data_IF_656485875652
#
_entry.id   IF_656485875652
#
_cell.length_a   1.000
_cell.length_b   1.000
_cell.length_c   1.000
_cell.angle_alpha   90.00
_cell.angle_beta   90.00
_cell.angle_gamma   90.00
#
_symmetry.space_group_name_H-M   'P 1'
#
loop_
_entity.id
_entity.type
_entity.pdbx_description
1 polymer ?
#
# COMPACT_ATOMS: atom_id res chain seq x y z
N UNK A 1 -18.70 14.93 6.54
CA UNK A 1 -17.75 15.75 7.37
C UNK A 1 -16.71 14.43 7.89
N UNK A 2 -15.85 14.52 8.31
CA UNK A 2 -14.81 13.60 8.23
C UNK A 2 -13.81 14.04 9.40
N UNK A 3 -14.60 13.23 10.44
CA UNK A 3 -13.80 13.55 12.17
C UNK A 3 -12.15 12.78 12.48
N UNK A 4 -10.97 13.97 11.95
CA UNK A 4 -9.79 13.40 12.61
C UNK A 4 -9.47 13.91 13.40
N UNK A 5 -8.56 12.74 14.12
CA UNK A 5 -8.36 12.99 15.45
C UNK A 5 -7.06 13.29 15.44
N UNK A 6 -6.57 14.03 16.89
CA UNK A 6 -4.63 14.23 16.64
C UNK A 6 -3.83 12.96 16.17
N UNK A 7 -4.30 11.65 16.54
CA UNK A 7 -3.66 10.52 15.82
C UNK A 7 -3.74 10.28 14.97
N UNK A 8 -5.05 10.01 14.65
CA UNK A 8 -5.05 9.88 13.03
C UNK A 8 -4.31 10.77 11.63
N UNK A 9 -4.27 12.15 12.36
CA UNK A 9 -3.43 13.25 11.56
C UNK A 9 -1.93 13.06 11.59
N UNK A 10 -1.14 12.60 12.96
CA UNK A 10 -0.60 12.23 13.04
C UNK A 10 -0.21 10.65 12.09
N UNK A 11 -0.78 10.37 12.27
CA UNK A 11 -0.74 8.83 11.22
C UNK A 11 -0.72 9.15 9.73
N UNK A 12 -1.53 10.37 9.28
CA UNK A 12 -1.70 10.59 7.76
C UNK A 12 -0.28 10.98 7.53
N UNK A 13 0.36 12.17 8.20
CA UNK A 13 1.35 12.86 8.45
C UNK A 13 2.60 11.98 8.35
N UNK A 14 2.74 10.95 8.88
CA UNK A 14 3.66 9.71 8.53
C UNK A 14 3.61 9.02 7.54
N UNK A 15 2.24 8.45 7.13
CA UNK A 15 2.50 7.53 5.66
C UNK A 15 3.17 8.85 4.66
N UNK A 16 2.45 10.00 5.01
CA UNK A 16 3.17 10.67 3.50
C UNK A 16 4.33 11.53 3.63
N UNK A 17 4.74 10.98 4.73
CA UNK A 17 6.14 11.29 4.74
C UNK A 17 7.18 10.27 4.42
N UNK A 18 6.72 8.82 4.76
CA UNK A 18 7.37 7.76 4.49
C UNK A 18 7.43 7.61 2.72
N UNK A 19 6.16 7.77 2.28
CA UNK A 19 5.62 7.77 0.67
C UNK A 19 6.62 8.41 0.06
N UNK A 20 6.51 9.74 0.20
CA UNK A 20 7.38 10.81 -0.42
C UNK A 20 9.22 10.56 -0.38
N UNK A 21 9.54 9.62 1.15
CA UNK A 21 11.02 9.56 0.93
C UNK A 21 11.27 8.16 -0.03
N UNK A 22 10.21 7.64 -0.28
CA UNK A 22 10.16 6.17 -1.37
C UNK A 22 10.50 6.57 -2.79
N UNK A 23 9.30 8.07 -2.28
CA UNK A 23 9.00 7.90 -4.17
C UNK A 23 10.53 9.23 -4.67
N UNK A 24 11.26 9.58 -4.04
CA UNK A 24 12.07 10.40 -3.80
C UNK A 24 13.47 9.83 -4.21
N UNK A 25 13.94 8.64 -3.40
CA UNK A 25 14.63 7.79 -3.56
C UNK A 25 15.01 6.72 -4.44
N UNK A 26 15.97 6.73 -4.96
CA UNK A 26 16.46 5.23 -6.06
C UNK A 26 16.66 4.27 -5.77
N UNK A 27 16.75 4.24 -4.34
CA UNK A 27 17.05 2.33 -3.22
C UNK A 27 15.74 1.54 -3.63
N UNK A 28 15.10 2.37 -3.79
CA UNK A 28 12.87 2.10 -3.41
C UNK A 28 12.79 0.81 -2.65
N UNK A 29 12.99 1.38 -1.21
CA UNK A 29 12.63 0.54 -0.04
C UNK A 29 11.01 0.38 -0.12
N UNK A 30 10.21 -0.93 -0.06
CA UNK A 30 9.25 -1.28 -0.04
C UNK A 30 8.54 -0.58 1.55
N UNK A 31 7.11 -0.08 1.32
CA UNK A 31 6.49 0.59 2.87
C UNK A 31 5.03 -0.91 2.95
N UNK A 32 5.13 -1.27 4.17
CA UNK A 32 3.80 -1.70 4.59
C UNK A 32 3.34 -0.90 5.72
N UNK A 33 1.71 -0.73 5.40
CA UNK A 33 0.61 0.47 5.80
C UNK A 33 -0.31 -0.40 7.00
N UNK A 34 -0.20 -0.47 7.67
CA UNK A 34 -1.55 -1.60 8.79
C UNK A 34 -2.31 -0.52 9.56
N UNK A 35 -3.49 -0.76 8.95
CA UNK A 35 -4.86 0.22 10.36
C UNK A 35 -5.89 -0.43 9.59
N UNK A 36 -7.14 -0.20 10.47
CA UNK A 36 -8.01 -0.81 10.88
C UNK A 36 -9.02 0.18 9.00
N UNK A 37 -9.80 -0.36 8.60
CA UNK A 37 -10.62 -0.02 7.38
C UNK A 37 -11.31 1.26 7.68
N UNK A 38 -11.17 1.97 7.04
CA UNK A 38 -12.22 3.19 6.69
C UNK A 38 -11.14 4.76 7.18
N UNK A 39 -10.05 4.27 7.34
CA UNK A 39 -8.95 5.53 8.25
C UNK A 39 -8.67 6.37 6.92
N UNK A 40 -8.61 5.75 6.12
CA UNK A 40 -7.75 6.96 4.48
C UNK A 40 -6.88 6.54 4.40
N UNK A 41 -6.41 5.51 4.33
CA UNK A 41 -4.52 5.30 4.05
C UNK A 41 -5.01 5.36 2.58
N UNK A 42 -5.54 4.89 1.72
CA UNK A 42 -5.32 4.68 0.18
C UNK A 42 -5.55 5.73 0.08
N UNK A 43 -6.12 7.01 0.05
CA UNK A 43 -6.46 8.38 -0.53
C UNK A 43 -5.38 9.20 -0.22
N UNK A 44 -4.50 8.94 1.60
CA UNK A 44 -3.74 9.59 1.58
C UNK A 44 -2.16 8.98 1.04
N UNK A 45 -2.33 8.13 1.04
CA UNK A 45 -0.94 7.31 -0.17
C UNK A 45 -1.63 8.17 -1.70
N UNK A 46 -2.40 8.37 -2.34
CA UNK A 46 -3.06 8.66 -3.44
C UNK A 46 -2.57 9.79 -4.05
N UNK A 47 -3.37 11.00 -2.24
CA UNK A 47 -2.87 12.41 -2.54
C UNK A 47 -1.62 12.62 -2.19
N UNK A 48 -0.73 12.03 -1.33
CA UNK A 48 0.94 12.50 -1.52
C UNK A 48 1.57 11.93 -2.65
N UNK A 49 1.31 10.62 -3.63
CA UNK A 49 2.10 10.49 -4.91
C UNK A 49 0.97 11.35 -5.68
N UNK A 50 0.59 12.21 -6.11
CA UNK A 50 -0.11 13.10 -6.80
C UNK A 50 0.65 13.27 -7.56
N UNK A 51 0.31 13.82 -9.30
CA UNK A 51 1.41 14.18 -9.63
C UNK A 51 2.68 13.37 -10.07
N UNK A 52 3.09 12.26 -9.49
CA UNK A 52 4.01 10.71 -9.67
C UNK A 52 3.10 10.05 -10.42
N UNK A 53 4.27 8.68 -10.82
CA UNK A 53 3.69 7.47 -11.64
C UNK A 53 4.07 6.26 -10.75
N UNK A 54 2.42 6.29 -10.41
CA UNK A 54 2.24 4.85 -9.92
C UNK A 54 1.00 4.08 -10.33
N UNK A 55 1.07 3.15 -9.70
CA UNK A 55 -0.54 2.19 -10.20
C UNK A 55 -1.27 1.68 -8.75
N UNK A 56 -2.05 1.31 -9.15
CA UNK A 56 -3.14 0.97 -7.63
C UNK A 56 -3.97 -0.22 -8.27
N UNK A 57 -3.69 -1.10 -7.13
CA UNK A 57 -4.08 -2.74 -6.97
C UNK A 57 -5.34 -2.63 -6.45
N UNK A 58 -6.75 -2.96 -6.24
CA UNK A 58 -7.59 -3.44 -5.42
C UNK A 58 -7.67 -5.03 -5.16
N UNK A 59 -7.44 -5.27 -3.93
CA UNK A 59 -7.54 -6.86 -3.49
C UNK A 59 -8.58 -7.57 -4.15
N UNK A 60 -10.03 -6.72 -4.80
CA UNK A 60 -11.26 -7.47 -4.55
C UNK A 60 -11.48 -7.52 -6.18
N UNK A 61 -10.52 -7.04 -6.53
CA UNK A 61 -9.75 -7.54 -8.76
C UNK A 61 -9.08 -8.27 -9.12
N UNK A 62 -8.71 -9.56 -8.15
CA UNK A 62 -7.27 -9.92 -8.58
C UNK A 62 -7.78 -11.37 -9.27
N UNK A 63 -8.49 -11.90 -8.44
CA UNK A 63 -8.67 -13.54 -8.66
C UNK A 63 -8.39 -14.08 -10.35
N UNK A 64 -8.86 -13.22 -10.87
CA UNK A 64 -8.92 -13.92 -12.54
C UNK A 64 -7.90 -12.95 -13.33
N UNK A 65 -6.27 -12.70 -12.83
CA UNK A 65 -5.26 -12.42 -13.93
C UNK A 65 -3.97 -12.49 -13.39
N UNK A 66 -3.12 -13.66 -13.57
CA UNK A 66 -1.78 -13.98 -13.44
C UNK A 66 -1.27 -13.13 -14.19
N UNK A 67 -1.49 -12.95 -15.56
CA UNK A 67 -0.50 -12.41 -16.70
C UNK A 67 -0.51 -10.78 -16.41
N UNK A 68 -1.60 -10.76 -15.49
CA UNK A 68 -1.63 -8.69 -15.06
C UNK A 68 -0.60 -8.88 -14.83
N UNK A 69 -0.15 -9.44 -13.68
CA UNK A 69 1.09 -8.97 -12.60
C UNK A 69 2.65 -9.16 -13.29
N UNK A 70 2.47 -10.04 -14.25
CA UNK A 70 4.02 -9.79 -15.17
C UNK A 70 4.13 -8.70 -15.82
N UNK A 71 3.25 -7.80 -16.00
CA UNK A 71 3.28 -6.72 -16.80
C UNK A 71 3.46 -5.47 -15.93
N UNK A 72 3.06 -5.43 -14.49
CA UNK A 72 3.03 -4.23 -13.65
C UNK A 72 4.68 -4.33 -13.23
N UNK A 73 5.47 -5.23 -13.83
CA UNK A 73 6.80 -5.33 -13.52
C UNK A 73 7.95 -4.85 -14.01
N UNK A 74 7.04 -4.31 -15.42
CA UNK A 74 7.69 -3.69 -16.48
C UNK A 74 7.95 -2.11 -16.49
N UNK A 75 7.13 -1.69 -15.66
CA UNK A 75 7.18 0.07 -15.46
C UNK A 75 8.22 0.42 -14.17
N UNK A 76 8.75 1.62 -14.53
CA UNK A 76 9.70 1.53 -13.08
C UNK A 76 8.74 2.80 -12.47
N UNK A 77 7.36 2.46 -12.33
CA UNK A 77 6.40 2.87 -11.55
C UNK A 77 6.21 2.88 -9.54
N UNK A 78 5.41 3.08 -8.78
CA UNK A 78 5.42 2.76 -7.67
C UNK A 78 4.07 2.40 -7.77
N UNK A 79 4.19 1.10 -7.28
CA UNK A 79 2.80 0.14 -6.82
C UNK A 79 2.41 0.11 -5.81
N UNK A 80 1.15 0.71 -5.64
CA UNK A 80 -0.05 0.53 -4.33
C UNK A 80 -0.87 -0.13 -4.61
N UNK A 81 -0.56 -1.26 -3.09
CA UNK A 81 -1.53 -2.27 -3.24
C UNK A 81 -2.30 -2.18 -2.20
N UNK A 82 -3.87 -2.30 -1.98
CA UNK A 82 -4.76 -1.91 -1.56
C UNK A 82 -5.74 -3.09 -0.63
N UNK A 83 -5.98 -3.31 0.21
CA UNK A 83 -6.39 -4.77 0.50
C UNK A 83 -5.63 -5.97 0.51
N UNK A 84 -4.01 -5.95 0.55
CA UNK A 84 -3.18 -6.88 0.48
C UNK A 84 -3.50 -8.49 0.87
N UNK A 85 -4.21 -8.35 2.22
CA UNK A 85 -4.74 -9.35 2.84
C UNK A 85 -5.79 -10.15 2.07
N UNK A 86 -6.74 -9.70 1.52
CA UNK A 86 -7.76 -10.04 0.98
C UNK A 86 -7.29 -10.74 -0.59
N UNK A 87 -5.42 -10.65 -0.84
CA UNK A 87 -5.54 -11.52 -2.41
C UNK A 87 -5.47 -13.14 -1.98
N UNK A 88 -5.38 -13.67 -3.39
CA UNK A 88 -5.11 -15.42 -3.24
C UNK A 88 -4.05 -15.47 -3.04
N UNK A 89 -3.60 -16.14 -2.06
CA UNK A 89 -1.88 -16.66 -2.10
C UNK A 89 -0.94 -16.67 -3.09
N UNK A 90 -1.66 -17.21 -4.21
CA UNK A 90 -0.69 -17.20 -5.81
C UNK A 90 -0.43 -15.99 -6.24
N UNK A 91 -1.64 -14.70 -6.17
CA UNK A 91 -1.35 -13.56 -5.86
C UNK A 91 0.04 -12.67 -5.10
N UNK A 92 -0.38 -13.11 -4.25
CA UNK A 92 0.48 -12.49 -3.00
C UNK A 92 1.85 -12.72 -3.73
N UNK A 93 1.64 -13.80 -3.49
CA UNK A 93 2.97 -14.65 -4.08
C UNK A 93 3.85 -14.03 -5.41
N UNK A 94 2.66 -14.15 -6.43
CA UNK A 94 3.82 -13.63 -7.44
C UNK A 94 4.04 -12.03 -7.35
N UNK A 95 3.16 -11.34 -6.44
CA UNK A 95 3.61 -9.95 -5.89
C UNK A 95 4.73 -10.06 -5.52
N UNK A 96 5.18 -10.47 -4.12
CA UNK A 96 6.87 -10.74 -3.52
C UNK A 96 7.49 -11.13 -4.57
N UNK A 97 7.58 -11.80 -5.85
CA UNK A 97 8.37 -12.35 -6.25
C UNK A 97 9.03 -11.34 -7.24
N UNK A 98 7.81 -10.44 -7.78
CA UNK A 98 8.21 -9.42 -8.96
C UNK A 98 8.62 -7.90 -8.42
N UNK A 99 8.31 -8.00 -6.67
CA UNK A 99 9.14 -6.63 -6.31
C UNK A 99 10.57 -7.42 -5.97
N UNK A 100 10.75 -8.30 -5.44
CA UNK A 100 12.50 -9.32 -5.33
C UNK A 100 13.11 -8.99 -7.03
N UNK A 101 12.16 -9.07 -7.86
CA UNK A 101 13.22 -8.93 -9.56
C UNK A 101 13.09 -7.84 -10.28
N UNK A 102 12.45 -6.53 -9.91
CA UNK A 102 12.68 -5.78 -10.34
C UNK A 102 12.73 -4.45 -8.94
N UNK A 103 13.92 -3.64 -8.94
CA UNK A 103 13.76 -2.31 -8.15
C UNK A 103 12.64 -1.52 -8.11
N UNK A 104 11.27 -1.60 -7.71
CA UNK A 104 10.19 -0.95 -7.80
C UNK A 104 9.27 -0.67 -6.32
N UNK A 105 9.40 0.59 -6.11
CA UNK A 105 8.99 0.73 -4.73
C UNK A 105 7.19 0.44 -4.22
N UNK A 106 6.85 -0.38 -3.70
CA UNK A 106 5.76 -0.88 -3.57
C UNK A 106 5.75 -0.30 -1.99
N UNK A 107 4.24 -0.20 -1.99
CA UNK A 107 3.52 0.85 -0.63
C UNK A 107 2.18 -0.97 -0.44
N UNK A 108 1.84 -1.48 0.60
CA UNK A 108 1.73 -2.70 0.91
C UNK A 108 0.20 -1.87 2.17
N UNK A 109 -1.06 -1.98 1.77
CA UNK A 109 -2.63 -1.72 2.42
C UNK A 109 -2.74 -2.57 2.74
N UNK A 110 -2.86 -2.71 4.74
CA UNK A 110 -3.62 -4.22 4.89
C UNK A 110 -4.06 -3.56 5.74
N UNK A 111 -5.49 -3.97 5.50
CA UNK A 111 -6.95 -3.97 6.64
C UNK A 111 -6.66 -5.20 7.19
N UNK A 112 -6.32 -5.14 8.64
CA UNK A 112 -5.67 -6.62 9.27
C UNK A 112 -7.16 -7.40 9.60
N UNK A 113 -8.52 -6.92 9.32
CA UNK A 113 -9.67 -7.81 9.60
C UNK A 113 -10.52 -7.14 8.66
N UNK A 114 -11.53 -8.34 9.12
CA UNK A 114 -13.36 -8.40 8.80
C UNK A 114 -13.47 -7.14 9.50
N UNK A 115 -15.23 -6.91 8.74
CA UNK A 115 -16.15 -5.79 9.16
C UNK A 115 -15.87 -6.43 11.05
N UNK A 116 -15.68 -5.24 12.13
CA UNK A 116 -15.63 -5.05 13.54
C UNK A 116 -15.46 -4.11 14.22
N UNK A 117 -15.55 -4.07 15.50
CA UNK A 117 -14.92 -3.33 16.20
C UNK A 117 -13.70 -2.98 16.28
N UNK A 118 -12.81 -1.61 16.39
CA UNK A 118 -11.63 -1.56 16.15
C UNK A 118 -11.08 -0.62 17.03
N UNK A 119 -11.68 -0.17 18.30
CA UNK A 119 -11.35 0.17 19.49
C UNK A 119 -10.00 -0.54 20.13
N UNK A 120 -9.07 0.35 19.78
CA UNK A 120 -7.52 -0.51 20.21
C UNK A 120 -6.77 -1.09 19.53
N UNK A 121 -7.12 -0.86 17.74
CA UNK A 121 -5.82 -1.57 16.96
C UNK A 121 -5.11 0.35 16.34
N UNK A 122 -3.37 -0.17 17.20
CA UNK A 122 -2.62 0.56 16.56
C UNK A 122 -2.28 0.82 15.16
N UNK A 123 -2.07 1.95 14.80
CA UNK A 123 -1.88 1.66 13.59
C UNK A 123 -0.10 2.05 13.33
N UNK A 124 -0.13 1.25 12.67
CA UNK A 124 1.81 1.01 11.90
C UNK A 124 1.93 1.15 10.77
N UNK A 125 3.56 1.69 10.44
CA UNK A 125 4.30 1.71 9.03
C UNK A 125 5.59 0.88 9.13
N UNK A 126 5.66 0.12 8.44
CA UNK A 126 6.94 -0.57 8.51
C UNK A 126 7.63 -0.22 7.22
N UNK A 127 9.11 -0.04 7.24
CA UNK A 127 10.04 -0.25 6.02
C UNK A 127 10.78 -1.85 5.69
N UNK A 128 10.11 -2.29 4.73
CA UNK A 128 10.50 -3.80 4.21
C UNK A 128 11.26 -3.92 3.16
N UNK A 129 12.82 -5.23 3.39
CA UNK A 129 13.56 -5.07 2.51
C UNK A 129 13.14 -5.84 1.22
#
# INVERSE_FOLDING_TARGET
MHVITDSVSTFHASISSQVNMMAEDRSMENILIIAPPGVGMLYTVEETLKGRDYEVIRGVHLDDRSDAFARLFLNRSILVIDEFAALSEGARSAILMGTQAGKMGMIILMNRMLPGDYSGIDHHIYLID
#
